data_IF_839865128252
#
_entry.id   IF_839865128252
#
_cell.length_a   1.000
_cell.length_b   1.000
_cell.length_c   1.000
_cell.angle_alpha   90.00
_cell.angle_beta   90.00
_cell.angle_gamma   90.00
#
_symmetry.space_group_name_H-M   'P 1'
#
loop_
_entity.id
_entity.type
_entity.pdbx_description
1 polymer ?
#
# COMPACT_ATOMS: atom_id res chain seq x y z
N UNK A 1 -52.55 -60.71 10.34
CA UNK A 1 -51.65 -59.78 11.81
C UNK A 1 -52.42 -58.96 11.47
N UNK A 2 -53.25 -58.06 12.50
CA UNK A 2 -53.51 -56.46 12.36
C UNK A 2 -52.58 -56.10 12.70
N UNK A 3 -53.17 -54.47 11.74
CA UNK A 3 -52.04 -53.32 11.11
C UNK A 3 -51.35 -53.26 12.76
N UNK A 4 -52.25 -52.84 14.09
CA UNK A 4 -51.88 -52.10 15.41
C UNK A 4 -50.63 -53.30 15.77
N UNK A 5 -50.78 -54.65 15.59
CA UNK A 5 -49.16 -55.31 15.70
C UNK A 5 -48.22 -55.45 14.97
N UNK A 6 -47.96 -55.16 13.85
CA UNK A 6 -47.37 -54.85 13.04
C UNK A 6 -46.71 -53.36 13.35
N UNK A 7 -47.37 -52.39 13.51
CA UNK A 7 -46.61 -50.82 13.92
C UNK A 7 -46.23 -51.07 15.53
N UNK A 8 -46.66 -51.79 16.81
CA UNK A 8 -46.10 -51.69 17.91
C UNK A 8 -44.89 -53.07 17.34
N UNK A 9 -44.83 -53.49 16.46
CA UNK A 9 -43.52 -54.30 16.25
C UNK A 9 -42.29 -53.16 16.01
N UNK A 10 -43.01 -52.45 15.05
CA UNK A 10 -42.02 -51.61 14.12
C UNK A 10 -41.61 -50.32 14.99
N UNK A 11 -42.19 -49.97 16.22
CA UNK A 11 -42.05 -49.02 17.24
C UNK A 11 -41.00 -49.59 18.45
N UNK A 12 -41.19 -50.61 18.89
CA UNK A 12 -40.42 -51.53 19.50
C UNK A 12 -38.89 -51.92 19.11
N UNK A 13 -38.82 -51.98 17.64
CA UNK A 13 -37.30 -52.31 17.05
C UNK A 13 -36.68 -50.94 16.69
N UNK A 14 -37.57 -49.59 17.36
CA UNK A 14 -37.18 -48.46 16.56
C UNK A 14 -36.61 -47.67 18.04
N UNK A 15 -37.61 -48.13 19.11
CA UNK A 15 -36.79 -48.24 20.86
C UNK A 15 -35.99 -48.75 20.75
N UNK A 16 -35.51 -49.58 20.59
CA UNK A 16 -34.58 -50.94 21.12
C UNK A 16 -33.22 -50.27 20.10
N UNK A 17 -33.44 -50.05 19.04
CA UNK A 17 -32.74 -49.17 17.88
C UNK A 17 -31.58 -47.90 18.58
N UNK A 18 -32.35 -47.49 19.63
CA UNK A 18 -32.15 -45.75 20.15
C UNK A 18 -31.99 -46.13 21.02
N UNK A 19 -31.90 -47.14 21.82
CA UNK A 19 -31.45 -47.36 23.58
C UNK A 19 -30.31 -47.88 23.17
N UNK A 20 -30.05 -49.28 21.85
CA UNK A 20 -28.76 -49.43 21.49
C UNK A 20 -27.92 -48.77 20.93
N UNK A 21 -28.43 -47.82 20.48
CA UNK A 21 -27.24 -46.65 20.19
C UNK A 21 -26.68 -45.27 21.13
N UNK A 22 -27.74 -45.18 22.21
CA UNK A 22 -27.60 -44.53 23.12
C UNK A 22 -26.83 -45.33 24.26
N UNK A 23 -26.72 -46.69 24.95
CA UNK A 23 -25.95 -47.81 25.08
C UNK A 23 -24.39 -47.44 24.60
N UNK A 24 -24.30 -47.71 23.31
CA UNK A 24 -23.23 -47.85 22.54
C UNK A 24 -22.64 -46.52 22.81
N UNK A 25 -22.70 -45.26 22.69
CA UNK A 25 -22.34 -44.23 22.83
C UNK A 25 -22.03 -43.90 24.68
N UNK A 26 -22.55 -44.53 25.35
CA UNK A 26 -22.11 -44.51 26.62
C UNK A 26 -21.38 -45.47 26.78
N UNK A 27 -20.94 -46.37 26.49
CA UNK A 27 -19.60 -47.75 26.37
C UNK A 27 -18.82 -47.10 25.57
N UNK A 28 -18.86 -46.33 24.82
CA UNK A 28 -17.44 -45.48 24.41
C UNK A 28 -17.19 -44.71 25.03
N UNK A 29 -17.80 -43.91 25.24
CA UNK A 29 -17.70 -42.95 26.80
C UNK A 29 -17.49 -43.52 27.84
N UNK A 30 -17.68 -44.57 28.40
CA UNK A 30 -17.31 -45.05 29.89
C UNK A 30 -16.11 -45.70 29.24
N UNK A 31 -15.61 -46.25 28.47
CA UNK A 31 -14.35 -46.85 28.03
C UNK A 31 -13.55 -45.73 28.25
N UNK A 32 -12.75 -45.91 29.47
CA UNK A 32 -11.17 -45.06 29.66
C UNK A 32 -10.47 -45.36 28.05
N UNK A 33 -10.27 -44.49 27.20
CA UNK A 33 -9.19 -44.50 26.61
C UNK A 33 -8.00 -45.26 27.08
N UNK A 34 -8.17 -46.17 26.71
CA UNK A 34 -6.87 -47.42 26.84
C UNK A 34 -5.96 -46.43 25.58
N UNK A 35 -5.07 -45.72 26.47
CA UNK A 35 -4.06 -44.81 25.92
C UNK A 35 -2.83 -45.75 25.00
N UNK A 36 -3.60 -45.65 23.64
CA UNK A 36 -2.38 -46.33 22.99
C UNK A 36 -1.40 -45.63 23.25
N UNK A 37 -0.38 -46.05 23.42
CA UNK A 37 0.81 -45.64 23.63
C UNK A 37 2.01 -45.83 22.93
N UNK A 38 1.62 -44.50 21.67
CA UNK A 38 2.32 -44.18 20.93
C UNK A 38 3.65 -43.75 21.11
N UNK A 39 4.38 -44.68 20.49
CA UNK A 39 6.07 -44.97 21.08
C UNK A 39 6.17 -43.65 21.88
N UNK A 40 6.57 -44.10 23.04
CA UNK A 40 6.86 -43.48 23.97
C UNK A 40 8.74 -42.95 23.01
N UNK A 41 8.22 -41.71 21.91
CA UNK A 41 9.49 -41.25 21.75
C UNK A 41 9.77 -40.38 22.84
N UNK A 42 10.79 -40.93 24.01
CA UNK A 42 11.63 -40.09 24.42
C UNK A 42 11.84 -39.07 23.50
N UNK A 43 11.27 -38.17 24.21
CA UNK A 43 11.34 -36.88 23.49
C UNK A 43 12.76 -36.83 24.66
N UNK A 44 14.02 -37.07 23.95
CA UNK A 44 15.28 -36.52 24.88
C UNK A 44 14.99 -35.13 26.02
N UNK A 45 14.96 -35.37 27.48
CA UNK A 45 15.04 -34.08 28.21
C UNK A 45 15.80 -33.17 27.27
N UNK A 46 14.88 -32.40 26.62
CA UNK A 46 15.57 -31.12 25.77
C UNK A 46 15.91 -30.30 26.92
N UNK A 47 16.60 -30.47 27.69
CA UNK A 47 17.87 -29.59 28.46
C UNK A 47 17.36 -28.20 27.46
N UNK A 48 16.23 -27.03 27.87
CA UNK A 48 16.23 -26.39 27.42
C UNK A 48 17.21 -25.20 27.14
N UNK A 49 18.03 -25.69 25.99
CA UNK A 49 19.22 -25.26 25.45
C UNK A 49 19.39 -23.50 25.71
N UNK A 50 19.34 -23.06 26.54
CA UNK A 50 19.17 -21.35 26.94
C UNK A 50 20.12 -21.26 25.60
N UNK A 51 19.94 -20.46 24.48
CA UNK A 51 20.66 -20.30 23.43
C UNK A 51 21.50 -18.78 24.02
N UNK A 52 22.52 -19.24 23.88
CA UNK A 52 23.86 -18.47 24.93
C UNK A 52 23.75 -17.08 24.05
N UNK A 53 23.20 -16.60 22.84
CA UNK A 53 23.06 -15.69 21.79
C UNK A 53 21.67 -14.70 22.35
N UNK A 54 20.52 -15.29 22.90
CA UNK A 54 19.17 -14.84 22.87
C UNK A 54 19.44 -13.47 23.54
N UNK A 55 20.10 -13.00 24.65
CA UNK A 55 19.81 -11.84 25.26
C UNK A 55 21.34 -11.07 24.62
N UNK A 56 21.75 -11.21 23.41
CA UNK A 56 22.80 -10.25 23.01
C UNK A 56 22.65 -9.19 21.66
N UNK A 57 21.54 -8.79 21.88
CA UNK A 57 20.51 -7.86 21.10
C UNK A 57 21.60 -6.59 21.37
N UNK A 58 21.73 -6.05 22.54
CA UNK A 58 22.81 -4.60 22.60
C UNK A 58 24.13 -5.16 22.11
N UNK A 59 24.43 -6.24 22.19
CA UNK A 59 26.61 -6.48 21.01
C UNK A 59 25.76 -6.59 20.11
N UNK A 60 24.34 -6.81 19.57
CA UNK A 60 24.10 -6.86 18.02
C UNK A 60 24.31 -5.25 17.66
N UNK A 61 23.44 -4.30 18.24
CA UNK A 61 23.03 -2.75 17.92
C UNK A 61 24.66 -2.10 17.85
N UNK A 62 25.52 -2.56 19.18
CA UNK A 62 26.63 -1.61 19.13
C UNK A 62 27.65 -2.71 18.02
N UNK A 63 27.30 -3.16 17.29
CA UNK A 63 28.22 -3.76 16.35
C UNK A 63 27.71 -2.29 15.24
N UNK A 64 26.79 -2.56 15.00
CA UNK A 64 25.86 -1.94 13.97
C UNK A 64 26.27 0.01 13.76
N UNK A 65 26.18 0.46 15.25
CA UNK A 65 26.32 1.70 15.17
C UNK A 65 27.60 2.27 15.48
N UNK A 66 28.66 1.18 15.63
CA UNK A 66 30.01 1.77 15.02
C UNK A 66 30.84 1.43 13.84
N UNK A 67 29.71 1.11 12.76
CA UNK A 67 30.02 1.12 11.29
C UNK A 67 30.07 2.34 11.29
N UNK A 68 30.99 2.74 10.44
CA UNK A 68 31.72 4.34 10.02
C UNK A 68 30.75 4.82 8.41
N UNK A 69 30.29 5.54 7.92
CA UNK A 69 29.38 6.11 6.93
C UNK A 69 30.79 7.44 6.74
N UNK A 70 30.33 7.60 5.46
CA UNK A 70 31.64 8.87 4.80
C UNK A 70 29.88 9.64 4.36
N UNK A 71 30.00 11.21 5.25
CA UNK A 71 28.92 11.89 5.03
C UNK A 71 28.82 12.17 3.35
N UNK A 72 27.44 11.67 2.54
CA UNK A 72 27.80 12.29 1.61
C UNK A 72 27.53 13.98 1.61
N UNK A 73 28.41 15.12 0.74
CA UNK A 73 28.66 16.40 0.38
C UNK A 73 26.85 17.06 0.58
N UNK A 74 26.52 17.23 2.08
CA UNK A 74 25.27 18.00 2.00
C UNK A 74 25.46 19.45 1.56
N UNK A 75 24.66 19.58 0.34
CA UNK A 75 25.17 20.99 -0.32
C UNK A 75 24.02 21.77 0.73
N UNK A 76 25.02 22.73 1.18
CA UNK A 76 24.28 23.91 1.90
C UNK A 76 23.43 24.42 1.14
N UNK A 77 22.33 24.79 1.70
CA UNK A 77 21.22 25.64 1.26
C UNK A 77 21.60 27.17 0.93
N UNK A 78 22.18 27.50 -0.35
CA UNK A 78 22.54 28.83 -0.94
C UNK A 78 21.56 29.65 -0.33
N UNK A 79 21.76 30.23 0.59
CA UNK A 79 21.34 31.79 1.14
C UNK A 79 21.61 32.80 -0.31
N UNK A 80 20.19 33.49 -0.56
CA UNK A 80 20.53 33.98 -1.86
C UNK A 80 21.35 35.32 -1.63
N UNK A 81 22.62 34.91 -2.20
CA UNK A 81 23.40 35.56 -1.83
C UNK A 81 23.18 37.33 -3.12
N UNK A 82 23.43 38.34 -3.12
CA UNK A 82 23.21 39.23 -3.49
C UNK A 82 23.87 39.27 -4.76
N UNK A 83 22.74 39.64 -5.96
CA UNK A 83 23.73 39.79 -7.21
C UNK A 83 24.76 40.19 -7.53
N UNK A 84 26.41 39.53 -7.60
CA UNK A 84 27.66 40.40 -7.52
C UNK A 84 28.51 39.55 -8.12
N UNK A 85 29.70 39.92 -9.48
CA UNK A 85 29.69 39.47 -10.03
C UNK A 85 31.19 38.35 -9.89
N UNK A 86 31.05 37.26 -10.85
CA UNK A 86 32.00 36.14 -11.31
C UNK A 86 32.94 36.48 -10.79
N UNK A 87 33.41 35.15 -9.61
CA UNK A 87 34.44 33.62 -10.10
C UNK A 87 33.62 32.43 -9.98
N UNK A 88 34.11 31.56 -10.57
CA UNK A 88 34.12 30.19 -10.48
C UNK A 88 35.29 29.58 -9.53
N UNK A 89 34.34 29.94 -8.30
CA UNK A 89 35.01 29.25 -6.95
C UNK A 89 34.94 27.46 -7.56
N UNK A 90 35.70 26.90 -8.08
CA UNK A 90 35.86 25.12 -7.82
C UNK A 90 35.38 24.85 -6.38
N UNK A 91 34.15 24.45 -6.22
CA UNK A 91 33.85 23.90 -4.81
C UNK A 91 34.82 22.50 -4.66
N UNK A 92 35.80 22.91 -3.70
CA UNK A 92 36.81 21.85 -3.25
C UNK A 92 35.82 21.08 -2.61
N UNK A 93 35.55 19.93 -2.79
CA UNK A 93 35.31 18.80 -2.26
C UNK A 93 35.72 18.66 -1.35
N UNK A 94 35.18 18.76 -0.08
CA UNK A 94 36.06 18.76 1.47
C UNK A 94 35.13 17.33 1.46
N UNK A 95 35.93 16.15 1.40
CA UNK A 95 35.39 14.87 2.13
C UNK A 95 35.25 15.11 3.72
N UNK A 96 34.14 15.21 4.08
CA UNK A 96 33.47 15.11 5.32
C UNK A 96 34.32 14.14 6.37
N UNK A 97 35.00 13.80 7.72
CA UNK A 97 35.66 12.78 7.90
C UNK A 97 34.57 11.60 8.15
N UNK A 98 34.78 10.71 8.31
CA UNK A 98 33.83 9.39 8.32
C UNK A 98 33.23 9.60 9.99
N UNK A 99 32.14 9.18 10.08
CA UNK A 99 31.25 9.44 11.27
C UNK A 99 30.31 8.26 11.31
N UNK A 100 30.36 7.82 12.86
CA UNK A 100 29.47 6.71 13.37
C UNK A 100 28.10 6.52 12.83
N UNK A 101 27.32 5.79 12.60
CA UNK A 101 26.18 5.34 12.34
C UNK A 101 25.45 6.04 13.90
N UNK A 102 26.19 5.74 14.71
CA UNK A 102 25.16 6.59 15.72
C UNK A 102 25.31 8.16 16.18
N UNK A 103 26.29 8.60 15.25
CA UNK A 103 26.58 9.99 14.98
C UNK A 103 25.59 10.49 13.80
N UNK A 104 25.56 9.59 12.56
CA UNK A 104 24.87 10.25 11.39
C UNK A 104 23.16 10.04 12.06
N UNK A 105 22.59 9.45 12.73
CA UNK A 105 21.51 9.04 12.98
C UNK A 105 20.83 10.10 14.12
N UNK A 106 21.73 10.71 14.64
CA UNK A 106 21.77 11.31 15.72
C UNK A 106 21.32 13.08 14.90
N UNK A 107 21.98 12.98 13.79
CA UNK A 107 22.07 14.20 12.61
C UNK A 107 20.52 14.82 12.30
N UNK A 108 19.33 15.24 12.43
CA UNK A 108 18.25 14.94 11.24
C UNK A 108 18.53 15.50 10.04
N UNK A 109 19.64 16.05 10.05
CA UNK A 109 19.11 16.55 8.34
C UNK A 109 20.20 15.05 7.39
N UNK A 110 21.06 14.68 8.23
CA UNK A 110 21.32 13.30 7.20
C UNK A 110 20.22 12.58 7.28
N UNK A 111 19.31 12.38 8.37
CA UNK A 111 18.09 11.70 8.02
C UNK A 111 17.11 11.79 7.30
N UNK A 112 16.90 13.33 6.93
CA UNK A 112 16.30 13.88 6.18
C UNK A 112 16.60 13.94 4.71
N UNK A 113 17.92 14.13 4.58
CA UNK A 113 18.79 14.85 3.16
C UNK A 113 18.68 13.06 2.82
N UNK A 114 19.48 12.28 3.45
CA UNK A 114 20.01 11.12 2.89
C UNK A 114 19.06 9.56 3.00
N UNK A 115 17.93 9.82 3.91
CA UNK A 115 17.24 8.61 3.90
C UNK A 115 16.00 8.83 3.49
N UNK A 116 15.25 10.35 3.57
CA UNK A 116 14.45 11.02 2.95
C UNK A 116 13.57 10.47 3.95
N UNK A 117 13.22 10.12 4.64
CA UNK A 117 12.67 9.90 6.08
C UNK A 117 12.34 11.33 6.82
N UNK A 118 10.77 11.37 7.02
CA UNK A 118 10.10 12.22 7.57
C UNK A 118 9.89 11.45 8.91
N UNK A 119 9.57 10.71 9.40
CA UNK A 119 9.27 10.16 10.15
C UNK A 119 9.55 9.92 11.62
N UNK A 120 9.60 9.78 12.67
CA UNK A 120 9.43 10.12 13.99
C UNK A 120 10.63 9.03 14.23
N UNK A 121 11.42 8.99 14.89
CA UNK A 121 12.63 8.24 15.51
C UNK A 121 12.11 7.99 16.37
N UNK A 122 12.31 6.21 16.57
CA UNK A 122 12.10 5.72 17.85
C UNK A 122 13.03 5.36 18.53
N UNK A 123 14.38 4.73 17.45
CA UNK A 123 15.83 4.20 17.95
C UNK A 123 15.96 2.98 17.74
N UNK A 124 16.95 2.46 18.44
CA UNK A 124 17.70 1.01 17.40
C UNK A 124 16.86 -0.41 18.29
N UNK A 125 16.45 -0.92 17.49
CA UNK A 125 15.84 -2.33 17.82
C UNK A 125 16.43 -3.09 17.34
N UNK A 126 16.27 -4.58 17.95
CA UNK A 126 17.02 -6.02 17.52
C UNK A 126 16.26 -6.79 17.71
N UNK A 127 16.20 -7.66 16.86
CA UNK A 127 15.58 -8.86 17.15
C UNK A 127 16.13 -10.09 16.60
N UNK A 128 15.77 -10.88 17.38
CA UNK A 128 16.27 -12.84 17.59
C UNK A 128 15.90 -13.18 16.18
N UNK A 129 16.98 -13.68 15.39
CA UNK A 129 16.50 -14.30 14.18
C UNK A 129 16.41 -15.35 14.52
N UNK A 130 15.51 -16.18 15.01
CA UNK A 130 15.26 -17.91 15.04
C UNK A 130 14.76 -18.29 13.70
N UNK A 131 14.38 -18.17 12.99
CA UNK A 131 13.82 -18.99 11.70
C UNK A 131 14.98 -18.77 10.53
N UNK A 132 16.03 -18.58 10.58
CA UNK A 132 17.06 -18.24 8.93
C UNK A 132 17.44 -19.03 8.49
N UNK A 133 17.20 -20.67 9.65
CA UNK A 133 18.49 -21.61 8.91
C UNK A 133 20.18 -21.49 8.62
N UNK A 134 20.33 -19.60 9.13
CA UNK A 134 21.51 -19.29 9.20
C UNK A 134 22.28 -19.71 10.87
N UNK A 135 21.28 -19.69 11.81
CA UNK A 135 22.01 -20.28 13.10
C UNK A 135 22.02 -19.10 14.41
N UNK A 136 21.87 -19.84 15.69
CA UNK A 136 21.53 -18.94 16.79
C UNK A 136 22.09 -17.50 17.00
N UNK A 137 23.12 -17.33 16.39
CA UNK A 137 24.41 -15.95 16.30
C UNK A 137 23.96 -14.86 15.55
N UNK A 138 22.67 -15.31 14.60
CA UNK A 138 22.18 -13.79 13.74
C UNK A 138 21.34 -13.03 14.48
N UNK A 139 21.22 -11.82 14.50
CA UNK A 139 20.35 -10.64 14.84
C UNK A 139 20.22 -10.20 13.72
N UNK A 140 18.55 -9.78 13.50
CA UNK A 140 18.38 -8.15 13.11
C UNK A 140 18.37 -7.12 13.50
N UNK A 141 19.07 -5.81 13.17
CA UNK A 141 18.88 -4.96 13.78
C UNK A 141 18.33 -3.84 12.80
N UNK A 142 17.64 -3.20 13.69
CA UNK A 142 17.26 -1.60 12.78
C UNK A 142 17.43 -0.48 14.02
N UNK A 143 17.14 0.30 12.78
CA UNK A 143 16.62 2.08 13.20
C UNK A 143 16.18 2.57 13.05
N UNK A 144 14.40 2.52 14.25
CA UNK A 144 13.25 2.36 13.78
C UNK A 144 12.66 3.89 13.42
N UNK A 145 11.83 4.04 12.44
CA UNK A 145 10.97 5.16 12.69
C UNK A 145 9.76 4.99 13.36
N UNK A 146 9.19 6.10 13.25
CA UNK A 146 7.56 5.45 13.49
C UNK A 146 6.76 6.55 12.37
N UNK A 147 6.53 5.69 11.94
CA UNK A 147 5.32 6.33 10.73
C UNK A 147 3.57 5.92 10.87
N UNK A 148 2.68 6.63 11.78
CA UNK A 148 1.58 6.14 12.18
C UNK A 148 2.23 4.77 13.42
N UNK A 149 1.18 3.65 13.56
CA UNK A 149 1.54 2.70 14.29
C UNK A 149 2.49 1.40 12.99
N UNK A 150 3.25 1.73 12.23
CA UNK A 150 4.47 1.16 11.55
C UNK A 150 5.65 1.62 11.81
N UNK A 151 6.31 0.70 12.19
CA UNK A 151 8.07 0.67 12.40
C UNK A 151 8.67 0.39 10.99
N UNK A 152 9.38 1.41 9.95
CA UNK A 152 10.49 0.90 9.03
C UNK A 152 11.75 1.78 9.46
N UNK A 153 12.55 1.28 8.78
CA UNK A 153 14.18 2.11 9.08
C UNK A 153 14.93 1.09 7.64
N UNK A 154 16.34 1.66 8.34
CA UNK A 154 17.15 1.09 7.56
C UNK A 154 17.53 -0.78 8.52
N UNK A 155 17.54 -1.35 7.99
CA UNK A 155 17.91 -2.90 8.27
C UNK A 155 19.05 -3.80 8.26
N UNK A 156 19.87 -4.07 8.99
CA UNK A 156 20.82 -4.84 9.34
C UNK A 156 20.74 -6.85 9.58
N UNK A 157 21.69 -7.73 9.31
CA UNK A 157 21.64 -8.63 9.47
C UNK A 157 23.11 -8.65 10.29
N UNK A 158 23.27 -8.95 11.48
CA UNK A 158 24.19 -9.01 12.00
C UNK A 158 24.87 -10.62 12.51
N UNK A 159 26.14 -10.91 12.42
CA UNK A 159 26.57 -12.19 12.31
C UNK A 159 27.28 -11.65 13.57
N UNK A 160 26.99 -12.07 15.07
CA UNK A 160 27.70 -12.00 15.71
C UNK A 160 28.73 -12.79 16.36
N UNK A 161 29.21 -13.90 15.76
CA UNK A 161 30.03 -14.56 16.22
C UNK A 161 31.36 -14.42 15.03
N UNK A 162 31.42 -13.67 13.92
CA UNK A 162 32.38 -13.42 12.99
C UNK A 162 31.87 -12.03 12.93
N UNK A 163 31.55 -11.09 13.95
CA UNK A 163 31.16 -9.76 13.54
C UNK A 163 31.34 -9.77 12.43
N UNK A 164 29.83 -9.83 11.61
CA UNK A 164 30.26 -9.34 10.23
C UNK A 164 28.48 -8.94 10.45
N UNK A 165 28.39 -7.42 9.61
CA UNK A 165 26.97 -6.96 9.49
C UNK A 165 26.86 -6.61 8.27
N UNK A 166 25.62 -7.18 7.43
CA UNK A 166 25.20 -6.72 6.42
C UNK A 166 24.10 -6.32 5.69
N UNK A 167 23.64 -5.33 5.17
CA UNK A 167 22.82 -4.48 4.76
C UNK A 167 21.90 -5.21 4.47
N UNK A 168 20.16 -5.80 4.74
CA UNK A 168 19.20 -6.07 4.32
C UNK A 168 18.89 -5.06 2.98
N UNK A 169 18.30 -4.36 3.64
CA UNK A 169 17.20 -3.32 2.92
C UNK A 169 17.84 -2.37 2.30
N UNK A 170 17.22 -1.71 1.23
CA UNK A 170 17.99 -0.41 0.30
C UNK A 170 18.53 0.84 1.53
N UNK A 171 17.54 1.18 2.23
CA UNK A 171 17.80 1.84 3.25
C UNK A 171 19.17 1.85 4.08
N UNK A 172 19.09 0.61 4.60
CA UNK A 172 20.44 0.11 5.11
C UNK A 172 22.17 0.23 4.09
N UNK A 173 21.48 -0.45 3.29
CA UNK A 173 22.83 -0.04 1.24
C UNK A 173 22.68 1.61 1.39
N UNK A 174 21.69 2.53 1.37
CA UNK A 174 22.32 3.81 1.51
C UNK A 174 23.10 4.63 2.87
N UNK A 175 22.86 3.54 4.02
CA UNK A 175 23.41 4.39 5.02
C UNK A 175 24.71 3.85 4.96
N UNK A 176 24.86 2.71 4.44
CA UNK A 176 26.56 2.01 4.59
C UNK A 176 27.25 2.78 3.26
N UNK A 177 26.72 3.55 1.78
CA UNK A 177 27.08 3.44 0.78
C UNK A 177 26.47 4.42 0.52
N UNK A 178 26.06 5.88 0.84
CA UNK A 178 25.55 6.56 0.32
C UNK A 178 25.52 7.05 -1.54
N UNK A 179 26.34 7.06 -1.71
CA UNK A 179 27.05 7.46 -2.79
C UNK A 179 26.30 6.54 -3.74
N UNK A 180 26.36 5.24 -3.54
CA UNK A 180 26.06 4.12 -4.33
C UNK A 180 24.89 3.79 -4.47
N UNK A 181 23.95 3.44 -2.72
CA UNK A 181 22.75 3.65 -2.92
C UNK A 181 21.47 4.18 -3.08
N UNK A 182 22.02 5.38 -3.43
CA UNK A 182 20.98 6.44 -3.53
C UNK A 182 20.83 6.20 -5.04
N UNK A 183 22.01 5.67 -6.24
CA UNK A 183 21.41 5.27 -7.68
C UNK A 183 21.00 4.06 -8.08
N UNK A 184 20.00 3.30 -6.33
CA UNK A 184 19.28 2.27 -6.71
C UNK A 184 18.27 2.31 -7.32
N UNK A 185 17.60 1.14 -8.56
CA UNK A 185 16.94 1.26 -9.15
C UNK A 185 15.43 2.22 -8.13
N UNK A 186 15.66 1.74 -7.00
CA UNK A 186 14.44 1.90 -5.97
C UNK A 186 14.03 2.70 -5.07
N UNK A 187 15.67 3.40 -5.05
CA UNK A 187 15.49 4.95 -4.37
C UNK A 187 14.81 5.96 -4.80
N UNK A 188 14.16 6.41 -3.89
CA UNK A 188 13.08 7.59 -4.04
C UNK A 188 11.71 6.98 -5.10
N UNK A 189 11.50 5.50 -5.34
CA UNK A 189 10.83 5.22 -5.76
C UNK A 189 9.60 5.14 -5.46
N UNK A 190 9.00 5.18 -4.03
CA UNK A 190 8.18 4.82 -3.53
C UNK A 190 6.68 4.79 -4.37
N UNK A 191 6.63 6.68 -4.82
CA UNK A 191 5.33 6.36 -5.84
C UNK A 191 4.94 5.37 -7.47
N UNK A 192 6.19 4.91 -7.46
CA UNK A 192 5.92 3.84 -8.72
C UNK A 192 5.89 2.72 -8.35
N UNK A 193 6.24 2.12 -7.11
CA UNK A 193 5.96 0.97 -6.13
C UNK A 193 4.04 1.08 -6.29
N UNK A 194 3.77 2.46 -5.43
CA UNK A 194 2.16 2.74 -5.26
C UNK A 194 1.34 2.25 -6.35
N UNK A 195 2.08 3.41 -7.28
CA UNK A 195 1.20 2.77 -8.99
C UNK A 195 1.09 1.58 -9.21
N UNK A 196 2.42 0.48 -9.01
CA UNK A 196 2.59 -0.84 -9.31
C UNK A 196 1.46 -1.85 -8.70
N UNK A 197 1.30 -1.64 -7.29
CA UNK A 197 0.09 -1.80 -6.38
C UNK A 197 -1.00 -1.75 -6.61
N UNK A 198 -1.29 -0.44 -6.37
CA UNK A 198 -2.59 0.04 -7.09
C UNK A 198 -3.32 -0.49 -8.94
N UNK A 199 -2.19 -1.00 -9.47
CA UNK A 199 -2.64 -1.44 -10.47
C UNK A 199 -2.77 -2.68 -10.77
N UNK A 200 -2.53 -3.40 -9.48
CA UNK A 200 -2.86 -4.89 -9.30
C UNK A 200 -4.39 -5.30 -10.13
N UNK A 201 -4.11 -6.23 -10.32
CA UNK A 201 -5.52 -7.18 -11.29
C UNK A 201 -5.81 -7.82 -10.52
N UNK A 202 -7.24 -8.37 -9.98
CA UNK A 202 -8.00 -9.74 -9.86
C UNK A 202 -8.36 -9.96 -11.30
N UNK A 203 -9.48 -11.11 -10.84
CA UNK A 203 -9.74 -11.63 -12.10
C UNK A 203 -10.97 -10.88 -12.78
N UNK A 204 -11.96 -10.57 -12.09
CA UNK A 204 -12.74 -9.36 -12.46
C UNK A 204 -11.74 -7.87 -13.26
N UNK A 205 -10.73 -8.33 -13.67
CA UNK A 205 -9.75 -6.94 -14.01
C UNK A 205 -9.90 -5.69 -13.19
N UNK A 206 -10.30 -5.66 -12.32
CA UNK A 206 -10.66 -4.50 -10.97
C UNK A 206 -9.56 -4.23 -10.86
N UNK A 207 -8.73 -3.12 -10.15
CA UNK A 207 -7.92 -2.69 -10.10
C UNK A 207 -7.82 -2.67 -8.10
N UNK A 208 -6.27 -2.86 -7.52
CA UNK A 208 -6.55 -2.66 -5.77
C UNK A 208 -7.24 -1.48 -5.78
N UNK A 209 -6.37 -0.03 -6.60
CA UNK A 209 -7.02 1.23 -6.52
C UNK A 209 -8.40 1.44 -6.15
N UNK A 210 -9.10 0.85 -7.08
CA UNK A 210 -10.52 0.87 -7.31
C UNK A 210 -10.94 0.19 -6.16
N UNK A 211 -10.87 -0.92 -5.77
CA UNK A 211 -11.39 -1.63 -4.27
C UNK A 211 -11.30 -1.11 -3.21
N UNK A 212 -9.81 -0.55 -3.05
CA UNK A 212 -9.73 0.37 -2.24
C UNK A 212 -10.84 1.37 -2.10
N UNK A 213 -11.41 2.59 -2.99
CA UNK A 213 -12.07 3.37 -3.54
C UNK A 213 -13.10 3.07 -2.61
N UNK A 214 -14.09 1.37 -3.62
CA UNK A 214 -15.04 1.23 -3.36
C UNK A 214 -15.17 0.89 -1.38
N UNK A 215 -14.51 0.18 -0.92
CA UNK A 215 -14.73 -0.27 0.46
C UNK A 215 -14.82 1.16 1.02
N UNK A 216 -14.01 2.15 1.18
CA UNK A 216 -13.76 3.65 2.01
C UNK A 216 -15.08 3.99 1.68
N UNK A 217 -15.83 3.83 0.26
CA UNK A 217 -17.08 5.03 -0.64
C UNK A 217 -18.20 4.09 0.75
N UNK A 218 -18.17 2.82 -0.12
CA UNK A 218 -19.40 2.44 0.71
C UNK A 218 -19.30 1.95 2.12
N UNK A 219 -18.41 1.88 3.10
CA UNK A 219 -18.25 1.68 4.69
C UNK A 219 -19.66 2.65 5.11
N UNK A 220 -20.90 1.80 5.73
CA UNK A 220 -21.73 2.45 6.11
C UNK A 220 -21.84 3.30 7.32
N UNK A 221 -20.97 2.97 8.07
CA UNK A 221 -19.98 4.38 9.13
C UNK A 221 -19.28 4.58 9.12
N UNK A 222 -18.71 5.33 7.55
CA UNK A 222 -18.28 6.70 7.21
C UNK A 222 -18.28 7.91 8.32
N UNK A 223 -17.95 7.93 9.73
CA UNK A 223 -17.88 9.22 10.62
C UNK A 223 -17.14 9.83 9.79
N UNK A 224 -16.88 11.45 10.36
CA UNK A 224 -16.47 12.22 9.63
C UNK A 224 -15.44 12.14 9.74
N UNK A 225 -14.65 11.24 10.50
CA UNK A 225 -13.27 11.10 10.87
C UNK A 225 -12.32 10.05 9.99
N UNK A 226 -12.89 9.26 9.99
CA UNK A 226 -12.15 7.86 9.19
C UNK A 226 -11.61 8.64 7.97
N UNK A 227 -10.02 8.74 8.03
CA UNK A 227 -9.13 9.46 7.35
C UNK A 227 -7.97 8.47 6.70
N UNK A 228 -8.04 8.62 5.34
CA UNK A 228 -7.25 7.45 4.71
C UNK A 228 -5.95 8.82 4.67
N UNK A 229 -4.64 7.64 5.63
CA UNK A 229 -3.18 8.39 5.41
C UNK A 229 -2.54 8.17 4.38
N UNK A 230 -2.61 6.84 3.56
CA UNK A 230 -1.82 6.76 2.41
C UNK A 230 -1.09 5.87 2.80
N UNK A 231 -0.07 5.80 1.55
CA UNK A 231 0.93 4.37 1.03
C UNK A 231 2.01 5.08 1.97
N UNK A 232 2.94 3.74 2.36
CA UNK A 232 4.13 3.48 3.33
C UNK A 232 4.56 2.54 2.70
N UNK A 233 6.07 2.51 2.04
CA UNK A 233 6.93 1.53 1.14
C UNK A 233 8.06 1.53 2.21
N UNK A 234 8.02 -0.15 2.74
CA UNK A 234 9.44 -0.34 2.90
C UNK A 234 10.41 -1.80 2.04
N UNK A 235 11.47 -0.92 1.28
CA UNK A 235 11.96 -2.14 0.60
C UNK A 235 12.52 -3.09 2.14
N UNK A 236 12.52 -4.42 1.20
CA UNK A 236 12.69 -5.17 2.40
C UNK A 236 14.25 -6.25 1.60
N UNK A 237 14.14 -6.95 0.50
CA UNK A 237 15.35 -7.59 -0.48
C UNK A 237 15.05 -7.61 -1.65
N UNK A 238 16.17 -7.14 -2.46
CA UNK A 238 15.82 -8.09 -3.87
C UNK A 238 14.86 -6.41 -4.50
N UNK A 239 14.10 -7.29 -4.93
CA UNK A 239 12.60 -6.45 -5.80
C UNK A 239 11.62 -6.87 -4.63
N UNK A 240 11.39 -7.36 -3.26
CA UNK A 240 10.57 -7.00 -2.29
C UNK A 240 10.31 -6.48 -1.63
N UNK A 241 9.05 -5.57 -1.35
CA UNK A 241 8.46 -4.57 -0.94
C UNK A 241 7.66 -4.98 0.20
N UNK A 242 7.37 -4.30 1.80
CA UNK A 242 6.39 -3.92 2.73
C UNK A 242 5.76 -2.98 1.86
N UNK A 243 4.36 -3.00 1.69
CA UNK A 243 3.53 -2.03 1.82
C UNK A 243 2.47 -1.88 2.73
N UNK A 244 2.37 -0.85 3.21
CA UNK A 244 1.45 0.01 3.95
C UNK A 244 0.63 0.74 3.44
N UNK A 245 -0.80 0.33 3.80
CA UNK A 245 -1.95 1.15 3.34
C UNK A 245 -2.42 1.43 4.42
N UNK A 246 -2.71 3.05 5.52
CA UNK A 246 -3.21 3.55 6.35
C UNK A 246 -4.10 4.39 6.48
N UNK A 247 -4.89 3.93 7.51
CA UNK A 247 -6.18 4.94 7.68
C UNK A 247 -6.42 5.20 9.51
N UNK A 248 -7.20 6.39 9.43
CA UNK A 248 -7.67 6.50 11.12
C UNK A 248 -8.95 5.88 10.77
N UNK A 249 -9.44 5.01 12.11
CA UNK A 249 -10.80 4.71 12.15
C UNK A 249 -11.23 4.90 13.44
N UNK A 250 -12.01 5.54 13.71
CA UNK A 250 -12.06 5.99 15.31
C UNK A 250 -11.33 6.84 15.85
N UNK A 251 -10.38 7.39 15.47
CA UNK A 251 -9.39 8.03 15.79
C UNK A 251 -8.41 6.97 15.73
N UNK A 252 -8.33 6.24 15.68
CA UNK A 252 -7.07 5.05 16.16
C UNK A 252 -6.65 4.97 14.83
N UNK A 253 -5.47 4.32 14.54
CA UNK A 253 -4.21 3.95 13.39
C UNK A 253 -4.64 2.61 13.32
N UNK A 254 -4.93 2.07 11.35
CA UNK A 254 -4.99 0.97 10.98
C UNK A 254 -4.51 1.02 10.12
N UNK A 255 -4.37 -0.43 9.57
CA UNK A 255 -3.09 -0.27 8.06
C UNK A 255 -3.27 -1.88 7.89
N UNK A 256 -3.89 -1.74 6.59
CA UNK A 256 -2.96 -3.56 6.04
C UNK A 256 -2.00 -3.21 5.46
N UNK A 257 -1.25 -4.84 5.37
CA UNK A 257 0.11 -4.88 5.44
C UNK A 257 0.29 -6.03 4.23
N UNK A 258 0.71 -5.55 2.35
CA UNK A 258 1.19 -6.28 1.85
C UNK A 258 2.49 -6.38 1.19
N UNK A 259 2.73 -7.90 1.04
CA UNK A 259 4.23 -8.56 0.48
C UNK A 259 4.20 -7.77 -0.98
N UNK A 260 4.82 -7.14 -1.71
CA UNK A 260 4.89 -6.85 -3.08
C UNK A 260 6.10 -7.42 -3.77
N UNK A 261 6.06 -8.63 -4.59
CA UNK A 261 7.30 -8.34 -5.60
C UNK A 261 7.40 -7.96 -6.80
N UNK A 262 8.12 -6.99 -6.85
CA UNK A 262 7.67 -5.39 -8.07
C UNK A 262 8.48 -6.23 -10.03
N UNK A 263 9.02 -7.25 -9.80
CA UNK A 263 9.49 -8.14 -10.81
C UNK A 263 8.55 -8.60 -11.75
N UNK A 264 7.37 -9.82 -10.69
CA UNK A 264 6.84 -10.27 -10.47
C UNK A 264 5.70 -9.82 -10.96
N UNK A 265 5.10 -8.61 -10.20
CA UNK A 265 4.20 -8.00 -9.96
C UNK A 265 3.28 -8.50 -9.11
N UNK A 266 3.11 -9.39 -8.35
CA UNK A 266 3.00 -10.09 -7.64
C UNK A 266 2.78 -9.33 -6.06
N UNK A 267 1.42 -9.78 -5.86
CA UNK A 267 0.98 -8.92 -4.07
C UNK A 267 0.26 -9.70 -3.32
N UNK A 268 0.80 -9.80 -1.97
CA UNK A 268 0.01 -10.45 -1.44
C UNK A 268 -0.19 -10.16 -0.18
N UNK A 269 -1.35 -10.27 0.19
CA UNK A 269 -1.78 -9.71 1.59
C UNK A 269 -1.30 -10.34 2.55
N UNK A 270 -0.80 -9.90 3.54
CA UNK A 270 -0.38 -10.14 5.22
C UNK A 270 -1.08 -10.33 5.76
N UNK A 271 -1.88 -9.46 6.33
CA UNK A 271 -2.70 -9.28 7.52
C UNK A 271 -4.73 -9.43 7.37
N UNK A 272 -5.08 -9.49 8.29
CA UNK A 272 -6.69 -9.73 8.15
C UNK A 272 -7.01 -8.59 7.20
N UNK A 273 -6.89 -7.02 7.46
CA UNK A 273 -7.22 -6.38 6.87
C UNK A 273 -7.15 -6.07 5.57
N UNK A 274 -5.60 -6.69 4.70
CA UNK A 274 -5.09 -6.78 3.35
C UNK A 274 -6.39 -7.52 3.28
N UNK A 275 -6.34 -8.77 3.94
CA UNK A 275 -7.32 -9.68 2.71
C UNK A 275 -8.47 -9.33 2.34
N UNK A 276 -9.04 -8.69 3.66
CA UNK A 276 -10.83 -7.72 3.57
C UNK A 276 -10.71 -7.09 2.18
N UNK A 277 -9.18 -6.15 2.52
CA UNK A 277 -9.62 -5.05 1.03
C UNK A 277 -9.73 -5.98 -0.19
N UNK A 278 -8.59 -6.74 -0.52
CA UNK A 278 -8.54 -7.78 -1.80
C UNK A 278 -9.80 -8.30 -2.06
N UNK A 279 -10.63 -8.83 -0.98
CA UNK A 279 -12.07 -9.38 -1.15
C UNK A 279 -13.05 -9.12 -1.69
N UNK A 280 -13.04 -7.21 -1.87
CA UNK A 280 -14.08 -6.31 -2.36
C UNK A 280 -13.75 -6.45 -3.92
N UNK A 281 -12.16 -6.67 -4.22
CA UNK A 281 -11.87 -7.15 -5.45
C UNK A 281 -11.99 -8.07 -6.10
N UNK A 282 -11.94 -9.30 -5.60
CA UNK A 282 -12.24 -10.58 -5.83
C UNK A 282 -13.69 -10.97 -6.22
N UNK A 283 -14.67 -10.54 -5.31
CA UNK A 283 -16.30 -10.35 -5.53
C UNK A 283 -16.68 -9.68 -6.45
N UNK A 284 -16.01 -8.70 -6.85
CA UNK A 284 -16.27 -7.79 -7.87
C UNK A 284 -16.69 -8.31 -9.47
N UNK A 285 -18.04 -8.93 -9.29
CA UNK A 285 -18.14 -9.27 -10.71
C UNK A 285 -18.88 -8.49 -11.56
N UNK A 286 -18.80 -7.17 -12.38
CA UNK A 286 -18.95 -6.29 -13.24
C UNK A 286 -17.67 -5.73 -14.53
N UNK A 287 -18.38 -5.44 -15.50
CA UNK A 287 -17.32 -4.75 -16.41
C UNK A 287 -17.46 -3.60 -16.23
N UNK A 288 -16.64 -3.17 -16.54
CA UNK A 288 -15.69 -1.84 -15.98
C UNK A 288 -16.55 -0.60 -16.88
N UNK A 289 -17.22 0.48 -16.33
CA UNK A 289 -17.69 1.47 -17.11
C UNK A 289 -16.63 2.59 -17.91
N UNK A 290 -16.54 3.22 -18.50
CA UNK A 290 -15.49 4.48 -19.37
C UNK A 290 -15.78 5.56 -19.20
N UNK A 291 -15.32 6.43 -18.53
CA UNK A 291 -15.85 7.91 -18.19
C UNK A 291 -15.22 8.85 -19.31
N UNK A 292 -14.10 8.15 -19.90
CA UNK A 292 -13.06 8.80 -20.98
C UNK A 292 -14.42 9.49 -22.56
N UNK A 293 -14.24 10.26 -22.32
CA UNK A 293 -14.74 10.81 -24.02
C UNK A 293 -13.96 10.39 -24.81
N UNK A 294 -14.97 9.98 -26.01
CA UNK A 294 -14.72 9.53 -27.01
C UNK A 294 -13.61 10.16 -28.04
N UNK A 295 -13.99 11.65 -27.47
CA UNK A 295 -13.19 12.13 -28.63
C UNK A 295 -11.72 12.93 -27.76
N UNK A 296 -11.53 12.11 -27.09
CA UNK A 296 -10.00 12.09 -26.23
C UNK A 296 -9.40 10.55 -26.16
N UNK A 297 -7.60 10.54 -27.08
CA UNK A 297 -7.00 9.60 -26.97
C UNK A 297 -6.06 9.91 -26.04
N UNK A 298 -6.12 9.45 -24.78
CA UNK A 298 -4.76 9.27 -23.98
C UNK A 298 -3.55 8.55 -24.35
N UNK A 299 -3.68 7.80 -25.25
CA UNK A 299 -2.72 6.55 -26.17
C UNK A 299 -1.72 7.89 -27.22
N UNK A 300 -2.51 9.08 -27.62
CA UNK A 300 -2.19 9.50 -28.51
C UNK A 300 -0.47 10.07 -28.04
N UNK A 301 0.79 9.72 -28.95
CA UNK A 301 2.01 10.14 -28.56
C UNK A 301 2.27 11.53 -28.14
N UNK A 302 1.32 12.56 -29.02
CA UNK A 302 1.66 14.04 -28.82
C UNK A 302 0.47 14.74 -28.04
N UNK A 303 0.37 15.31 -26.89
CA UNK A 303 -0.46 15.66 -25.42
C UNK A 303 -1.52 16.36 -26.75
N UNK A 304 -1.23 16.95 -28.04
CA UNK A 304 -1.62 18.12 -28.63
C UNK A 304 -2.22 17.76 -29.88
N UNK A 305 -2.27 15.92 -29.80
CA UNK A 305 -3.24 15.23 -30.56
C UNK A 305 -4.18 14.30 -29.83
N UNK A 306 -4.18 14.43 -28.39
CA UNK A 306 -4.72 13.47 -27.92
C UNK A 306 -6.50 14.14 -27.81
N UNK A 307 -6.62 15.06 -28.37
CA UNK A 307 -8.22 15.66 -28.84
C UNK A 307 -8.34 15.37 -30.23
N UNK A 308 -9.47 14.27 -30.61
CA UNK A 308 -9.49 13.76 -31.77
C UNK A 308 -11.00 14.99 -32.48
N UNK A 309 -11.36 14.65 -34.08
CA UNK A 309 -12.74 14.61 -34.58
C UNK A 309 -13.11 16.88 -34.59
N UNK A 310 -14.17 16.75 -34.13
CA UNK A 310 -14.24 17.98 -34.20
C UNK A 310 -14.13 18.56 -32.94
N UNK A 311 -13.73 18.03 -31.34
CA UNK A 311 -13.31 18.46 -30.09
C UNK A 311 -12.07 18.96 -30.48
N UNK A 312 -10.94 18.59 -31.44
CA UNK A 312 -9.37 19.19 -32.21
C UNK A 312 -9.83 20.61 -32.19
N UNK A 313 -10.53 20.57 -33.39
CA UNK A 313 -10.91 22.13 -33.38
C UNK A 313 -11.72 23.20 -32.41
N UNK A 314 -12.72 22.46 -31.68
CA UNK A 314 -12.64 23.55 -30.52
C UNK A 314 -11.87 23.59 -29.47
N UNK A 315 -11.50 22.80 -29.15
CA UNK A 315 -10.05 23.06 -27.81
C UNK A 315 -8.78 23.74 -28.33
N UNK A 316 -8.71 23.69 -30.03
CA UNK A 316 -8.18 24.62 -30.35
C UNK A 316 -8.69 26.38 -30.11
N UNK A 317 -9.48 26.44 -30.20
CA UNK A 317 -9.76 28.07 -29.94
C UNK A 317 -9.56 28.85 -28.80
N UNK A 318 -9.16 29.77 -28.62
CA UNK A 318 -8.86 30.60 -27.41
C UNK A 318 -9.80 30.66 -26.57
N UNK A 319 -10.79 30.48 -26.86
CA UNK A 319 -11.73 30.52 -25.61
C UNK A 319 -12.12 29.25 -25.10
N UNK A 320 -11.79 27.72 -25.45
CA UNK A 320 -12.00 26.81 -24.83
C UNK A 320 -10.83 25.98 -24.40
N UNK A 321 -9.33 26.89 -24.80
CA UNK A 321 -8.61 25.67 -24.73
C UNK A 321 -8.32 25.38 -23.30
N UNK A 322 -8.38 26.39 -22.53
CA UNK A 322 -7.71 26.23 -20.80
C UNK A 322 -8.77 25.41 -20.48
N UNK A 323 -10.14 25.34 -21.22
CA UNK A 323 -11.06 24.39 -20.26
C UNK A 323 -10.67 23.01 -20.94
N UNK A 324 -10.16 22.94 -22.13
CA UNK A 324 -9.97 21.37 -22.27
C UNK A 324 -8.53 21.04 -22.03
N UNK A 325 -7.59 22.14 -21.60
CA UNK A 325 -6.58 21.71 -21.29
C UNK A 325 -6.31 21.54 -19.77
N UNK A 326 -7.28 22.08 -19.05
CA UNK A 326 -7.72 21.39 -17.76
C UNK A 326 -8.38 19.88 -17.53
N UNK A 327 -9.17 19.76 -18.68
CA UNK A 327 -9.67 18.16 -18.46
C UNK A 327 -8.60 17.76 -19.11
N UNK A 328 -7.57 17.67 -20.07
CA UNK A 328 -6.81 16.59 -20.51
C UNK A 328 -5.81 16.48 -19.57
N UNK A 329 -5.34 17.28 -18.41
CA UNK A 329 -4.48 17.29 -17.11
C UNK A 329 -5.36 16.32 -16.33
N UNK A 330 -6.70 15.91 -16.10
CA UNK A 330 -7.15 15.02 -15.61
C UNK A 330 -7.18 13.50 -16.01
N UNK A 331 -7.62 13.86 -17.34
CA UNK A 331 -7.52 12.72 -18.16
C UNK A 331 -6.44 11.82 -18.25
N UNK A 332 -5.23 12.62 -18.27
CA UNK A 332 -3.61 12.30 -18.05
C UNK A 332 -3.35 11.41 -17.03
N UNK A 333 -4.06 11.33 -16.25
CA UNK A 333 -4.36 11.11 -14.48
C UNK A 333 -5.25 9.83 -14.77
N UNK A 334 -4.33 8.92 -15.24
CA UNK A 334 -5.01 7.40 -15.95
C UNK A 334 -5.60 6.67 -14.48
N UNK A 335 -4.66 6.58 -13.64
CA UNK A 335 -4.78 5.58 -12.07
C UNK A 335 -6.22 6.41 -11.45
N UNK A 336 -6.26 7.74 -11.83
CA UNK A 336 -7.25 8.84 -10.69
C UNK A 336 -8.89 8.22 -11.88
N UNK A 337 -8.92 8.37 -12.85
CA UNK A 337 -9.23 8.25 -14.26
C UNK A 337 -10.23 6.52 -13.92
N UNK A 338 -9.15 5.97 -13.66
CA UNK A 338 -9.91 4.49 -13.64
C UNK A 338 -10.09 4.03 -12.39
N UNK A 339 -10.06 4.40 -10.88
CA UNK A 339 -10.65 4.44 -10.21
C UNK A 339 -12.19 4.53 -9.70
N UNK A 340 -12.00 5.82 -10.23
CA UNK A 340 -13.83 6.45 -10.70
C UNK A 340 -14.14 5.97 -11.58
N UNK A 341 -13.43 5.03 -12.58
CA UNK A 341 -14.71 4.36 -13.18
C UNK A 341 -15.27 2.89 -12.95
N UNK A 342 -14.15 2.56 -11.47
CA UNK A 342 -14.68 1.14 -10.87
C UNK A 342 -15.62 1.98 -9.47
N UNK A 343 -15.48 2.74 -9.22
CA UNK A 343 -16.62 3.47 -7.97
C UNK A 343 -17.95 3.54 -8.75
N UNK A 344 -18.08 4.19 -10.24
CA UNK A 344 -19.09 4.13 -10.98
C UNK A 344 -19.69 3.36 -11.36
N UNK A 345 -19.00 1.85 -11.74
CA UNK A 345 -19.69 0.93 -12.19
C UNK A 345 -19.90 0.12 -11.05
N UNK A 346 -20.08 0.17 -9.90
CA UNK A 346 -20.29 -0.49 -8.46
C UNK A 346 -21.44 0.36 -8.24
N UNK A 347 -21.88 1.68 -8.99
CA UNK A 347 -22.93 2.64 -8.31
C UNK A 347 -24.18 2.25 -9.58
N UNK A 348 -23.87 1.96 -10.81
CA UNK A 348 -24.32 1.66 -11.84
C UNK A 348 -25.11 0.04 -11.65
N UNK A 349 -26.13 -0.51 -12.35
CA UNK A 349 -27.13 -1.74 -12.01
C UNK A 349 -26.45 -2.46 -13.20
N UNK A 350 -26.37 -1.79 -13.92
CA UNK A 350 -26.01 -2.15 -15.39
C UNK A 350 -24.91 -1.24 -16.32
N UNK A 351 -24.11 -1.31 -17.15
CA UNK A 351 -22.94 -0.55 -17.97
C UNK A 351 -24.22 -0.18 -19.44
N UNK A 352 -24.87 -0.40 -19.79
CA UNK A 352 -26.11 0.08 -20.39
C UNK A 352 -26.85 1.25 -20.01
N UNK A 353 -27.07 1.38 -18.63
CA UNK A 353 -27.61 2.90 -17.49
C UNK A 353 -26.45 3.85 -17.73
N UNK A 354 -25.43 3.79 -17.60
CA UNK A 354 -24.66 4.03 -17.64
C UNK A 354 -24.04 5.08 -19.20
N UNK A 355 -24.21 3.75 -19.96
CA UNK A 355 -24.07 4.71 -21.75
C UNK A 355 -25.71 4.95 -22.05
N UNK A 356 -26.99 5.31 -21.38
CA UNK A 356 -27.70 6.11 -21.64
C UNK A 356 -27.50 7.50 -20.72
N UNK A 357 -26.89 6.77 -19.68
CA UNK A 357 -26.99 8.41 -18.72
C UNK A 357 -26.13 9.04 -19.88
N UNK A 358 -24.92 9.08 -20.30
CA UNK A 358 -23.75 9.40 -21.23
C UNK A 358 -24.91 10.08 -22.19
N UNK A 359 -25.68 9.26 -23.13
CA UNK A 359 -26.68 9.83 -24.42
C UNK A 359 -27.08 11.00 -23.93
N UNK A 360 -28.07 10.79 -22.81
CA UNK A 360 -28.56 12.08 -22.59
C UNK A 360 -28.04 12.93 -21.90
N UNK A 361 -26.97 13.38 -21.96
CA UNK A 361 -25.88 14.55 -21.47
C UNK A 361 -25.72 14.31 -19.85
N UNK A 362 -26.28 13.47 -19.05
CA UNK A 362 -26.52 13.54 -17.64
C UNK A 362 -25.37 12.55 -16.72
N UNK A 363 -24.17 12.04 -17.64
CA UNK A 363 -23.26 11.94 -17.32
C UNK A 363 -22.02 12.36 -18.00
N UNK A 364 -21.24 13.85 -17.75
CA UNK A 364 -20.19 14.23 -18.23
C UNK A 364 -19.53 15.05 -17.49
N UNK A 365 -18.61 15.18 -18.43
CA UNK A 365 -17.07 16.43 -17.47
C UNK A 365 -17.45 18.08 -17.73
N UNK A 366 -17.38 18.80 -17.37
CA UNK A 366 -17.35 19.85 -17.04
C UNK A 366 -16.36 20.83 -16.43
N UNK A 367 -15.53 21.30 -17.05
CA UNK A 367 -15.04 22.38 -16.68
C UNK A 367 -15.21 23.82 -16.41
N UNK A 368 -15.37 23.97 -15.60
CA UNK A 368 -15.51 25.56 -14.98
C UNK A 368 -14.32 26.16 -14.39
N UNK A 369 -14.05 27.87 -14.82
CA UNK A 369 -12.96 28.17 -14.05
C UNK A 369 -13.35 29.04 -12.83
N UNK A 370 -11.88 28.88 -12.07
CA UNK A 370 -12.15 29.77 -10.48
C UNK A 370 -11.58 30.90 -10.62
N UNK A 371 -10.34 30.74 -10.91
CA UNK A 371 -9.61 32.21 -11.37
C UNK A 371 -7.96 32.22 -11.44
N UNK A 372 -7.94 33.05 -12.28
CA UNK A 372 -6.62 32.72 -13.19
C UNK A 372 -6.07 31.74 -13.91
N UNK A 373 -5.37 30.74 -13.87
CA UNK A 373 -5.15 29.73 -13.96
C UNK A 373 -5.95 28.09 -13.62
N UNK A 374 -6.55 28.39 -12.71
CA UNK A 374 -7.03 27.54 -11.77
C UNK A 374 -8.64 27.26 -12.35
N UNK A 375 -8.64 25.80 -12.70
CA UNK A 375 -9.82 25.12 -13.10
C UNK A 375 -10.65 24.22 -12.05
N UNK A 376 -11.56 24.19 -11.56
CA UNK A 376 -12.96 23.34 -11.09
C UNK A 376 -13.08 22.56 -12.41
N UNK A 377 -12.93 20.69 -12.22
CA UNK A 377 -13.32 19.84 -13.28
C UNK A 377 -14.14 19.43 -12.30
N UNK A 378 -15.56 18.42 -12.86
CA UNK A 378 -16.36 17.99 -12.54
C UNK A 378 -16.74 17.34 -13.53
N UNK A 379 -16.99 15.61 -13.22
CA UNK A 379 -18.14 14.91 -13.34
C UNK A 379 -19.11 14.62 -12.94
N UNK A 380 -20.23 15.16 -13.82
CA UNK A 380 -21.46 14.84 -13.04
C UNK A 380 -22.00 13.88 -13.59
N UNK A 381 -22.64 12.69 -12.70
CA UNK A 381 -23.53 11.30 -13.15
C UNK A 381 -24.87 11.63 -12.23
N UNK A 382 -25.94 10.87 -12.82
CA UNK A 382 -27.39 10.70 -12.86
C UNK A 382 -27.43 9.09 -12.91
N UNK A 383 -26.96 8.40 -12.22
CA UNK A 383 -27.38 6.85 -12.06
C UNK A 383 -28.75 6.26 -11.20
N UNK A 384 -28.77 7.12 -10.54
CA UNK A 384 -29.97 6.42 -9.50
C UNK A 384 -31.26 7.57 -9.17
N UNK A 385 -31.23 8.64 -10.60
CA UNK A 385 -32.51 9.58 -10.38
C UNK A 385 -32.14 10.83 -9.70
N UNK A 386 -30.49 10.45 -9.22
CA UNK A 386 -30.27 11.78 -8.13
C UNK A 386 -29.10 12.10 -8.89
N UNK A 387 -28.88 13.29 -9.13
CA UNK A 387 -27.65 14.16 -9.57
C UNK A 387 -26.41 13.68 -8.68
N UNK A 388 -25.22 13.48 -8.91
CA UNK A 388 -24.04 13.58 -8.05
C UNK A 388 -22.52 13.93 -8.71
N UNK A 389 -21.80 14.02 -7.99
CA UNK A 389 -20.51 15.07 -9.07
C UNK A 389 -19.50 14.38 -7.81
N UNK A 390 -17.93 14.62 -8.51
CA UNK A 390 -16.90 14.18 -7.94
C UNK A 390 -16.22 15.63 -8.84
N UNK A 391 -15.31 15.96 -8.28
CA UNK A 391 -14.64 17.19 -8.82
C UNK A 391 -13.09 17.29 -8.22
N UNK A 392 -12.14 18.22 -9.13
CA UNK A 392 -10.66 18.72 -8.79
C UNK A 392 -10.77 19.68 -9.03
N UNK A 393 -9.55 20.45 -8.38
CA UNK A 393 -9.29 21.65 -9.02
C UNK A 393 -8.07 21.42 -9.71
N UNK A 394 -7.99 22.12 -10.64
CA UNK A 394 -6.61 22.17 -11.58
C UNK A 394 -6.10 22.99 -11.93
N UNK A 395 -4.65 23.28 -11.34
CA UNK A 395 -3.58 24.69 -11.95
C UNK A 395 -2.82 24.17 -12.75
N UNK A 396 -3.47 24.94 -13.95
CA UNK A 396 -2.69 24.61 -15.59
C UNK A 396 -1.23 25.34 -15.22
N UNK A 397 -0.81 26.19 -14.34
CA UNK A 397 0.58 26.47 -14.36
C UNK A 397 1.62 25.34 -13.71
N UNK A 398 1.30 24.22 -12.74
CA UNK A 398 1.86 22.88 -12.46
C UNK A 398 1.54 22.09 -12.75
N UNK A 399 0.45 22.09 -13.47
CA UNK A 399 -0.37 20.42 -13.99
C UNK A 399 -0.56 20.19 -12.71
N UNK A 400 -0.80 20.64 -11.83
CA UNK A 400 -1.51 19.92 -10.42
C UNK A 400 -2.87 19.73 -10.21
N UNK A 401 -3.18 18.64 -9.77
CA UNK A 401 -4.37 18.38 -9.67
C UNK A 401 -4.74 17.90 -8.04
N UNK A 402 -5.74 18.62 -7.64
CA UNK A 402 -6.21 18.83 -5.69
C UNK A 402 -7.55 18.60 -5.95
N UNK A 403 -7.65 17.73 -4.93
CA UNK A 403 -9.37 16.83 -4.44
C UNK A 403 -9.94 17.84 -4.25
N UNK A 404 -11.30 18.46 -4.94
CA UNK A 404 -12.12 19.33 -4.19
C UNK A 404 -13.44 18.67 -3.15
N UNK A 405 -13.66 17.34 -3.11
CA UNK A 405 -14.80 16.70 -2.79
C UNK A 405 -14.15 15.68 -1.68
N UNK A 406 -14.82 15.19 -0.90
CA UNK A 406 -14.60 13.20 -0.11
C UNK A 406 -14.11 12.30 -1.45
N UNK A 407 -14.98 12.25 -2.22
CA UNK A 407 -14.66 11.01 -3.25
C UNK A 407 -13.12 11.52 -4.12
N UNK A 408 -12.67 12.72 -4.16
CA UNK A 408 -12.12 13.00 -5.31
C UNK A 408 -10.57 12.85 -4.09
N UNK A 409 -10.90 13.29 -2.86
CA UNK A 409 -9.70 12.83 -2.15
C UNK A 409 -9.51 11.88 -1.56
N UNK A 410 -10.47 10.54 -1.51
CA UNK A 410 -10.47 9.23 -1.63
C UNK A 410 -9.79 8.39 -2.40
N UNK A 411 -10.23 9.12 -3.82
CA UNK A 411 -9.60 8.80 -5.07
C UNK A 411 -8.28 8.56 -5.36
N UNK A 412 -7.69 9.70 -4.95
CA UNK A 412 -5.99 10.15 -4.88
C UNK A 412 -5.44 9.54 -3.68
N UNK A 413 -5.98 9.56 -2.54
CA UNK A 413 -5.06 9.05 -1.31
C UNK A 413 -5.01 7.57 -1.57
N UNK A 414 -5.66 6.89 -2.46
CA UNK A 414 -6.08 5.52 -2.84
C UNK A 414 -4.61 5.27 -3.80
N UNK A 415 -4.01 6.48 -4.12
CA UNK A 415 -3.28 5.99 -5.40
C UNK A 415 -1.78 6.64 -5.02
N UNK A 416 -1.76 7.97 -3.66
CA UNK A 416 -0.35 8.38 -3.62
C UNK A 416 0.66 7.71 -2.55
N UNK A 417 1.70 7.43 -2.37
CA UNK A 417 2.52 7.48 -1.49
C UNK A 417 2.55 8.66 -0.44
N UNK A 418 2.94 8.56 0.43
CA UNK A 418 3.11 9.58 1.60
C UNK A 418 4.26 10.36 1.34
#
# INVERSE_FOLDING_TARGET
METRTILQIVLGVIVTLIVALGGFIIYQLTREAETVVVKEIIEPEVEERINPWADKGEAAISLVKRLEVVQPLIPKKEEPKPKSRRKRKVEEEVELPPVTFDEAFANEEFVKSVLGVSAEAVGWESQWWEETKFGPHFFMVRFAFKDGDIKLGPEWIVDLKNRKVVPKNLLAQVVQNPTEGVKSEYYGKNQQIVSAIGNHRFESRMSLAGALLLYFEQRADSQSDDTIIGWTINHERGNLFKAYFQWLENNESTYAEFEFDFDRKALKPINLQAANLMNVGEDFDRQRVSIMPMTYNASAPNPANRWIDGARKQCRKPANKPGCDALATIFDQKEVVETLEWLLTAQANTADEFEECKKKRECRWIPSPKSGSEFNVKYAFNLKGKEQNVSWDVDLKSNEIKPADRVSKLALSVIRAR
#
